data_IF_977954957658
#
_entry.id   IF_977954957658
#
_cell.length_a   1.000
_cell.length_b   1.000
_cell.length_c   1.000
_cell.angle_alpha   90.00
_cell.angle_beta   90.00
_cell.angle_gamma   90.00
#
_symmetry.space_group_name_H-M   'P 1'
#
loop_
_entity.id
_entity.type
_entity.pdbx_description
1 polymer ?
#
# COMPACT_ATOMS: atom_id res chain seq x y z
N UNK A 1 -2.43 10.95 9.60
CA UNK A 1 -1.35 10.18 9.66
C UNK A 1 0.07 10.49 10.07
N UNK A 2 -0.23 12.08 9.68
CA UNK A 2 1.62 12.61 9.80
C UNK A 2 1.89 12.50 11.48
N UNK A 3 0.81 12.72 12.29
CA UNK A 3 1.25 12.68 13.86
C UNK A 3 1.68 11.01 14.15
N UNK A 4 0.98 10.17 13.39
CA UNK A 4 1.21 8.55 13.33
C UNK A 4 2.65 8.13 13.43
N UNK A 5 3.15 8.55 12.25
CA UNK A 5 4.18 8.10 11.11
C UNK A 5 5.57 8.91 12.06
N UNK A 6 5.35 10.02 12.50
CA UNK A 6 6.15 10.97 13.61
C UNK A 6 6.63 9.79 14.68
N UNK A 7 5.64 9.63 15.74
CA UNK A 7 5.54 8.38 16.48
C UNK A 7 6.48 7.13 16.22
N UNK A 8 5.89 6.56 14.95
CA UNK A 8 6.46 5.16 14.90
C UNK A 8 7.79 5.44 14.01
N UNK A 9 8.72 6.42 13.68
CA UNK A 9 10.20 6.51 13.71
C UNK A 9 11.01 6.21 14.12
N UNK A 10 12.16 5.08 13.44
CA UNK A 10 13.03 4.31 14.13
C UNK A 10 12.25 3.06 14.87
N UNK A 11 11.24 2.85 14.27
CA UNK A 11 10.40 1.37 15.06
C UNK A 11 10.04 0.62 13.32
N UNK A 12 10.46 -1.09 13.64
CA UNK A 12 9.89 -1.26 12.37
C UNK A 12 7.80 -1.94 12.83
N UNK A 13 7.48 -1.63 11.81
CA UNK A 13 5.95 -1.73 12.38
C UNK A 13 5.11 -2.25 10.70
N UNK A 14 4.15 -3.26 11.03
CA UNK A 14 3.64 -3.89 9.85
C UNK A 14 1.95 -3.56 10.57
N UNK A 15 1.28 -2.91 9.11
CA UNK A 15 0.04 -2.46 9.06
C UNK A 15 -0.45 -3.36 8.40
N UNK A 16 -2.09 -3.53 8.80
CA UNK A 16 -3.19 -4.32 7.93
C UNK A 16 -4.20 -3.31 7.45
N UNK A 17 -4.17 -3.00 6.36
CA UNK A 17 -4.44 -1.40 5.89
C UNK A 17 -6.00 -2.19 5.14
N UNK A 18 -6.92 -1.73 5.36
CA UNK A 18 -8.16 -1.44 4.27
C UNK A 18 -8.32 0.04 3.26
N UNK A 19 -7.73 0.75 3.98
CA UNK A 19 -7.71 2.14 3.36
C UNK A 19 -6.42 2.33 2.94
N UNK A 20 -6.06 1.98 0.70
CA UNK A 20 -5.37 1.95 0.64
C UNK A 20 -4.25 3.65 0.19
N UNK A 21 -5.00 4.66 0.95
CA UNK A 21 -4.26 5.83 1.13
C UNK A 21 -3.10 6.00 2.06
N UNK A 22 -3.63 5.17 3.49
CA UNK A 22 -2.97 4.68 4.45
C UNK A 22 -1.08 4.47 4.41
N UNK A 23 -1.21 3.89 2.74
CA UNK A 23 -0.37 2.77 2.82
C UNK A 23 1.18 3.27 1.94
N UNK A 24 0.99 4.56 1.72
CA UNK A 24 2.01 5.52 0.96
C UNK A 24 3.13 5.32 1.89
N UNK A 25 3.08 5.68 2.77
CA UNK A 25 4.41 5.89 3.77
C UNK A 25 5.41 5.18 3.77
N UNK A 26 4.68 3.65 3.37
CA UNK A 26 4.99 2.46 4.30
C UNK A 26 6.38 2.15 3.21
N UNK A 27 7.60 1.45 3.55
CA UNK A 27 9.15 1.39 3.15
C UNK A 27 8.44 0.01 1.95
N UNK A 28 7.47 -1.05 2.03
CA UNK A 28 6.95 -1.75 1.44
C UNK A 28 5.60 -2.47 2.13
N UNK A 29 5.13 -2.72 0.73
CA UNK A 29 3.91 -3.03 0.87
C UNK A 29 4.02 -4.84 0.10
N UNK A 30 2.76 -5.35 0.74
CA UNK A 30 2.55 -7.17 0.77
C UNK A 30 1.26 -6.83 -0.01
N UNK A 31 0.83 -7.32 -1.22
CA UNK A 31 -0.47 -7.86 -1.53
C UNK A 31 -0.74 -8.93 -1.57
N UNK A 32 -1.98 -9.46 -0.80
CA UNK A 32 -2.31 -10.60 -0.80
C UNK A 32 -3.86 -11.06 -1.45
N UNK A 33 -3.54 -12.04 -2.52
CA UNK A 33 -4.71 -12.77 -2.79
C UNK A 33 -4.91 -14.28 -3.02
N UNK A 34 -5.68 -14.62 -2.48
CA UNK A 34 -6.06 -16.30 -2.29
C UNK A 34 -5.04 -16.72 -1.29
N UNK A 35 -4.22 -16.27 -0.18
CA UNK A 35 -3.85 -16.69 0.75
C UNK A 35 -2.16 -16.47 0.08
N UNK A 36 -2.15 -15.75 -0.88
CA UNK A 36 -0.56 -16.10 -1.54
C UNK A 36 -0.50 -14.01 -1.53
N UNK A 37 1.16 -14.20 -1.36
CA UNK A 37 1.21 -12.73 -1.91
C UNK A 37 1.61 -12.58 -3.17
N UNK A 38 1.16 -12.28 -4.01
CA UNK A 38 0.99 -11.63 -5.93
C UNK A 38 2.15 -10.57 -5.71
N UNK A 39 1.98 -9.55 -5.25
CA UNK A 39 3.19 -8.21 -5.56
C UNK A 39 3.59 -7.85 -3.81
N UNK A 40 4.96 -7.39 -4.24
CA UNK A 40 5.53 -6.74 -2.95
C UNK A 40 6.48 -5.54 -4.08
N UNK A 41 6.39 -4.40 -3.48
CA UNK A 41 7.45 -3.25 -3.61
C UNK A 41 7.30 -1.80 -2.69
N UNK A 42 7.56 -1.06 -3.08
CA UNK A 42 6.77 0.28 -2.29
C UNK A 42 5.91 0.43 -2.73
N UNK A 43 4.63 1.54 -2.81
CA UNK A 43 3.98 2.22 -3.38
C UNK A 43 4.15 2.14 -4.74
N UNK A 44 4.86 3.56 -4.86
CA UNK A 44 5.48 3.81 -6.11
C UNK A 44 5.63 2.81 -7.31
N UNK A 45 6.58 1.78 -6.96
CA UNK A 45 7.01 0.70 -7.86
C UNK A 45 5.68 -0.38 -7.87
N UNK A 46 5.06 -0.04 -7.05
CA UNK A 46 3.35 -1.07 -7.13
C UNK A 46 2.35 -0.54 -8.65
N UNK A 47 2.57 0.73 -8.34
CA UNK A 47 1.65 1.65 -9.23
C UNK A 47 2.14 1.68 -10.61
N UNK A 48 3.51 1.68 -10.70
CA UNK A 48 3.86 1.77 -12.08
C UNK A 48 4.06 0.16 -12.40
N UNK A 49 4.24 -0.81 -11.69
CA UNK A 49 3.74 -2.33 -12.37
C UNK A 49 2.17 -2.36 -13.29
N UNK A 50 1.52 -1.43 -12.90
CA UNK A 50 0.14 -1.46 -13.58
C UNK A 50 -0.36 -2.63 -13.22
N UNK A 51 -0.58 -3.86 -12.23
CA UNK A 51 -0.77 -4.64 -11.94
C UNK A 51 -1.82 -5.14 -11.32
N UNK A 52 -2.29 -6.12 -10.43
CA UNK A 52 -3.73 -6.22 -9.59
C UNK A 52 -3.49 -4.85 -8.37
N UNK A 53 -2.53 -4.80 -7.72
CA UNK A 53 -2.30 -3.40 -6.79
C UNK A 53 -2.44 -1.95 -7.25
N UNK A 54 -2.17 -1.44 -8.81
CA UNK A 54 -2.70 -0.22 -9.08
C UNK A 54 -4.64 -0.84 -9.47
N UNK A 55 -4.70 -1.55 -10.40
CA UNK A 55 -5.92 -1.66 -10.67
C UNK A 55 -7.02 -1.75 -9.14
N UNK A 56 -6.74 -2.17 -8.30
CA UNK A 56 -7.02 -2.04 -6.89
C UNK A 56 -7.21 -0.90 -6.22
N UNK A 57 -6.09 0.08 -6.37
CA UNK A 57 -5.58 1.19 -5.93
C UNK A 57 -6.49 2.56 -6.43
N UNK A 58 -6.83 1.93 -7.99
CA UNK A 58 -7.71 3.00 -8.62
C UNK A 58 -9.47 3.12 -8.62
N UNK A 59 -9.61 1.99 -8.43
CA UNK A 59 -10.86 1.28 -8.11
C UNK A 59 -11.82 1.89 -6.74
N UNK A 60 -10.32 1.56 -5.77
CA UNK A 60 -11.09 2.24 -4.51
C UNK A 60 -11.06 3.71 -4.63
N UNK A 61 -10.17 4.42 -4.79
CA UNK A 61 -9.92 5.92 -4.70
C UNK A 61 -10.50 6.77 -5.80
N UNK A 62 -11.60 6.21 -6.36
CA UNK A 62 -12.25 6.70 -7.55
C UNK A 62 -11.72 7.40 -8.42
N UNK A 63 -10.54 7.12 -8.56
CA UNK A 63 -9.39 8.02 -9.79
C UNK A 63 -9.44 7.32 -11.22
N UNK A 64 -10.50 7.10 -11.47
CA UNK A 64 -10.91 6.14 -12.66
C UNK A 64 -11.79 7.29 -13.65
N UNK A 65 -12.19 8.43 -13.25
CA UNK A 65 -13.01 9.41 -14.19
C UNK A 65 -11.59 10.67 -14.39
#
# INVERSE_FOLDING_TARGET
MKNVMDLLCGKTVTDIAHRLDSIRGFDQIFVFQDGHIIEQGSFDELIEKRQYFHDLYYRATALMF
#
